data_IF_365709914626
#
_entry.id   IF_365709914626
#
_cell.length_a   1.000
_cell.length_b   1.000
_cell.length_c   1.000
_cell.angle_alpha   90.00
_cell.angle_beta   90.00
_cell.angle_gamma   90.00
#
_symmetry.space_group_name_H-M   'P 1'
#
loop_
_entity.id
_entity.type
_entity.pdbx_description
1 polymer ?
#
# COMPACT_ATOMS: atom_id res chain seq x y z
N UNK A 1 10.54 2.54 -24.63
CA UNK A 1 11.45 3.38 -23.71
C UNK A 1 10.51 3.92 -22.71
N UNK A 2 9.60 4.55 -23.10
CA UNK A 2 8.62 5.51 -22.07
C UNK A 2 7.68 4.54 -21.42
N UNK A 3 7.46 3.41 -21.37
CA UNK A 3 6.68 2.31 -20.48
C UNK A 3 7.85 1.78 -19.27
N UNK A 4 9.16 2.21 -19.99
CA UNK A 4 9.85 1.25 -18.33
C UNK A 4 10.27 2.30 -17.39
N UNK A 5 9.42 3.13 -17.64
CA UNK A 5 9.58 4.67 -16.30
C UNK A 5 7.74 4.48 -15.95
N UNK A 6 7.41 4.42 -16.66
CA UNK A 6 5.52 4.64 -15.69
C UNK A 6 5.78 4.19 -14.73
N UNK A 7 6.27 2.57 -14.24
CA UNK A 7 6.28 1.87 -13.12
C UNK A 7 7.16 2.95 -11.88
N UNK A 8 8.32 2.89 -11.94
CA UNK A 8 8.75 4.06 -10.86
C UNK A 8 7.65 5.69 -10.85
N UNK A 9 7.62 6.02 -12.19
CA UNK A 9 6.40 7.04 -12.30
C UNK A 9 5.25 6.48 -11.49
N UNK A 10 4.76 6.40 -11.54
CA UNK A 10 3.43 5.84 -10.76
C UNK A 10 3.73 5.55 -9.55
N UNK A 11 4.75 5.01 -9.00
CA UNK A 11 5.01 5.05 -7.64
C UNK A 11 5.32 6.43 -7.08
N UNK A 12 6.10 7.40 -7.62
CA UNK A 12 5.86 8.90 -7.36
C UNK A 12 4.39 9.20 -7.18
N UNK A 13 3.95 9.36 -8.02
CA UNK A 13 2.33 9.86 -7.98
C UNK A 13 1.86 9.54 -7.31
N UNK A 14 1.34 8.07 -6.60
CA UNK A 14 1.05 7.41 -5.84
C UNK A 14 1.31 7.94 -4.50
N UNK A 15 2.98 8.17 -4.14
CA UNK A 15 3.65 8.55 -3.20
C UNK A 15 3.04 10.23 -2.52
N UNK A 16 3.22 11.06 -3.57
CA UNK A 16 2.89 12.29 -3.80
C UNK A 16 1.12 12.39 -3.44
N UNK A 17 0.12 11.67 -4.21
CA UNK A 17 -1.23 12.19 -4.01
C UNK A 17 -1.53 11.24 -2.38
N UNK A 18 -1.16 10.38 -1.97
CA UNK A 18 -1.67 9.60 -0.82
C UNK A 18 -1.36 10.36 0.45
N UNK A 19 -0.84 11.83 0.72
CA UNK A 19 -1.22 12.87 1.76
C UNK A 19 -2.19 13.45 1.31
N UNK A 20 -2.18 14.02 0.06
CA UNK A 20 -3.53 15.23 -0.62
C UNK A 20 -4.76 14.48 -0.39
N UNK A 21 -4.71 12.92 -0.31
CA UNK A 21 -6.39 12.55 -0.16
C UNK A 21 -6.25 12.46 1.26
N UNK A 22 -5.46 12.24 2.20
CA UNK A 22 -5.42 12.22 3.89
C UNK A 22 -6.21 13.16 4.06
N UNK A 23 -5.92 14.55 3.72
CA UNK A 23 -6.60 16.21 4.03
C UNK A 23 -8.05 15.90 4.13
N UNK A 24 -8.65 14.82 3.33
CA UNK A 24 -10.23 14.47 3.81
C UNK A 24 -10.43 14.23 4.63
N UNK A 25 -9.79 13.40 5.68
CA UNK A 25 -9.89 12.85 6.64
C UNK A 25 -9.47 14.00 7.92
N UNK A 26 -10.44 13.49 9.03
CA UNK A 26 -11.49 12.89 9.38
C UNK A 26 -12.28 13.47 9.16
N UNK A 27 -13.68 12.83 8.32
CA UNK A 27 -14.70 12.95 8.77
C UNK A 27 -15.90 12.93 9.16
N UNK A 28 -16.36 13.58 9.78
CA UNK A 28 -17.78 13.79 11.22
C UNK A 28 -18.76 13.29 10.35
N UNK A 29 -19.29 12.06 10.92
CA UNK A 29 -20.80 11.62 11.30
C UNK A 29 -21.28 11.11 12.16
N UNK A 30 -22.72 11.29 12.33
CA UNK A 30 -23.26 11.49 13.47
C UNK A 30 -22.77 11.93 14.84
N UNK A 31 -21.83 12.88 14.88
CA UNK A 31 -20.95 13.16 15.83
C UNK A 31 -19.70 13.00 16.22
N UNK A 32 -19.60 10.95 15.86
CA UNK A 32 -18.39 10.49 15.71
C UNK A 32 -17.17 11.31 14.41
N UNK A 33 -16.14 10.82 14.65
CA UNK A 33 -14.97 11.56 13.97
C UNK A 33 -14.45 9.75 13.19
N UNK A 34 -14.58 9.69 11.89
CA UNK A 34 -13.96 8.55 11.45
C UNK A 34 -12.38 8.84 10.04
N UNK A 35 -11.55 8.56 10.19
CA UNK A 35 -10.62 8.83 9.73
C UNK A 35 -10.24 7.40 9.18
N UNK A 36 -10.01 8.15 7.64
CA UNK A 36 -9.58 7.20 6.96
C UNK A 36 -8.43 7.40 6.20
N UNK A 37 -7.33 5.87 5.41
CA UNK A 37 -5.44 6.28 5.79
C UNK A 37 -5.36 5.98 4.34
N UNK A 38 -5.92 6.92 3.06
CA UNK A 38 -5.34 6.27 1.57
C UNK A 38 -3.85 5.74 1.97
N UNK A 39 -3.75 4.57 1.60
CA UNK A 39 -3.03 3.52 1.30
C UNK A 39 -2.55 3.01 -0.04
N UNK A 40 -2.47 4.07 -0.97
CA UNK A 40 -1.82 3.93 -2.61
C UNK A 40 -0.99 3.62 -2.79
N UNK A 41 0.13 3.78 -2.56
CA UNK A 41 1.56 3.80 -2.38
C UNK A 41 1.54 1.64 -2.07
N UNK A 42 1.47 1.48 -1.23
CA UNK A 42 1.80 -0.01 -0.68
C UNK A 42 0.80 -0.50 -1.55
N UNK A 43 -0.36 -0.45 -1.37
CA UNK A 43 -1.20 -1.45 -2.24
C UNK A 43 -0.44 -1.47 -3.79
N UNK A 44 0.00 -0.48 -4.59
CA UNK A 44 0.42 -0.51 -6.08
C UNK A 44 1.89 -1.64 -6.06
N UNK A 45 2.63 -1.02 -4.81
CA UNK A 45 3.63 -1.96 -4.07
C UNK A 45 3.07 -3.14 -4.11
N UNK A 46 2.19 -3.64 -3.63
CA UNK A 46 2.37 -5.30 -3.33
C UNK A 46 1.70 -5.47 -4.81
N UNK A 47 0.80 -5.15 -5.92
CA UNK A 47 0.61 -5.44 -7.11
C UNK A 47 2.24 -5.53 -7.95
N UNK A 48 2.88 -4.91 -7.83
CA UNK A 48 4.34 -4.85 -8.28
C UNK A 48 5.15 -6.09 -7.97
N UNK A 49 4.70 -6.15 -6.82
CA UNK A 49 5.77 -7.53 -5.90
C UNK A 49 4.57 -9.36 -6.44
N UNK A 50 3.69 -8.91 -6.96
CA UNK A 50 2.38 -9.82 -6.98
C UNK A 50 2.85 -10.24 -9.00
N UNK A 51 2.93 -9.16 -9.60
CA UNK A 51 3.13 -9.50 -11.11
C UNK A 51 3.95 -8.90 -12.03
N UNK A 52 4.91 -8.37 -11.29
CA UNK A 52 6.33 -7.80 -11.80
C UNK A 52 7.74 -8.81 -11.49
N UNK A 53 7.97 -7.96 -10.03
CA UNK A 53 9.47 -8.74 -9.91
C UNK A 53 9.33 -8.17 -8.44
N UNK A 54 8.99 -9.33 -7.54
CA UNK A 54 9.26 -9.18 -6.23
C UNK A 54 10.72 -8.39 -5.63
N UNK A 55 11.90 -8.74 -6.23
CA UNK A 55 13.03 -7.82 -5.66
C UNK A 55 12.83 -6.66 -5.84
N UNK A 56 12.61 -6.12 -7.07
CA UNK A 56 11.90 -4.77 -7.31
C UNK A 56 11.61 -3.49 -6.63
N UNK A 57 10.08 -4.87 -6.46
CA UNK A 57 9.24 -4.37 -5.83
C UNK A 57 9.82 -4.34 -4.17
N UNK A 58 10.24 -5.21 -3.41
CA UNK A 58 10.76 -5.06 -2.30
C UNK A 58 12.04 -3.98 -1.84
N UNK A 59 12.53 -3.66 -2.99
CA UNK A 59 13.68 -2.44 -3.35
C UNK A 59 13.35 -0.84 -3.21
N UNK A 60 11.79 -1.30 -4.22
CA UNK A 60 11.04 -0.07 -4.35
C UNK A 60 10.20 0.23 -2.54
N UNK A 61 9.76 -0.39 -1.76
CA UNK A 61 9.41 -0.92 -0.57
C UNK A 61 9.84 0.06 0.22
N UNK A 62 12.00 -0.42 0.24
CA UNK A 62 12.57 0.23 0.96
C UNK A 62 13.10 1.34 0.72
N UNK A 63 12.83 1.73 -0.78
CA UNK A 63 13.16 3.70 -0.88
C UNK A 63 12.41 3.98 -0.04
N UNK A 64 10.47 4.01 -0.50
CA UNK A 64 9.72 5.19 -0.30
C UNK A 64 9.02 4.56 0.73
N UNK A 65 9.32 3.73 1.65
CA UNK A 65 8.94 3.25 3.19
C UNK A 65 10.03 4.59 3.38
N UNK A 66 11.47 4.42 3.64
CA UNK A 66 12.29 5.70 3.80
C UNK A 66 12.02 6.47 3.56
N UNK A 67 11.52 7.16 2.69
CA UNK A 67 11.05 8.75 2.28
C UNK A 67 9.28 8.72 2.90
N UNK A 68 8.80 7.97 3.35
CA UNK A 68 7.91 7.81 4.02
C UNK A 68 8.34 8.56 5.49
N UNK A 69 8.65 7.54 5.92
CA UNK A 69 9.29 8.05 7.31
C UNK A 69 10.01 8.93 7.73
N UNK A 70 10.93 9.70 6.89
CA UNK A 70 11.76 10.78 6.50
C UNK A 70 10.73 12.59 6.31
N UNK A 71 9.50 12.23 5.60
CA UNK A 71 8.66 13.32 4.91
C UNK A 71 7.78 13.38 5.59
N UNK A 72 6.66 12.20 6.31
CA UNK A 72 5.30 12.02 7.02
C UNK A 72 5.10 11.52 8.21
N UNK A 73 6.28 11.08 9.21
CA UNK A 73 5.69 10.26 10.67
C UNK A 73 7.27 10.89 11.34
N UNK A 74 8.13 11.57 10.81
CA UNK A 74 9.32 12.20 11.82
C UNK A 74 10.13 10.83 12.64
N UNK A 75 9.57 9.63 12.22
CA UNK A 75 10.10 8.36 12.93
C UNK A 75 11.04 7.90 11.49
N UNK A 76 12.32 7.81 11.59
CA UNK A 76 12.85 6.59 11.09
C UNK A 76 13.01 5.23 11.20
N UNK A 77 12.57 4.30 10.54
CA UNK A 77 12.54 2.68 10.61
C UNK A 77 11.26 1.87 10.46
N UNK A 78 10.11 2.74 10.43
CA UNK A 78 8.86 2.05 10.51
C UNK A 78 8.43 1.56 9.09
N UNK A 79 8.36 2.75 8.44
CA UNK A 79 7.46 2.35 6.52
C UNK A 79 9.10 1.47 6.25
N UNK A 80 10.20 2.25 6.82
CA UNK A 80 11.32 1.50 6.10
C UNK A 80 11.73 0.25 6.24
N UNK A 81 10.90 -0.42 7.24
CA UNK A 81 11.06 -2.11 7.38
C UNK A 81 9.35 -2.75 6.72
N UNK A 82 8.18 -1.64 7.03
CA UNK A 82 6.79 -2.21 6.64
C UNK A 82 6.52 -2.60 5.03
N UNK A 83 7.17 -1.84 4.76
CA UNK A 83 6.96 -2.05 2.62
C UNK A 83 7.56 -2.57 2.41
N UNK A 84 8.58 -3.01 2.71
CA UNK A 84 9.34 -4.30 1.97
C UNK A 84 8.98 -5.32 2.25
N UNK A 85 8.66 -5.38 3.80
CA UNK A 85 8.10 -6.76 4.28
C UNK A 85 7.02 -7.12 3.67
N UNK A 86 6.01 -6.10 3.85
CA UNK A 86 4.57 -6.58 3.40
C UNK A 86 4.98 -6.95 1.47
N UNK A 87 5.56 -6.56 0.96
CA UNK A 87 6.09 -6.53 -0.31
C UNK A 87 6.31 -7.85 -0.69
N UNK A 88 7.76 -8.25 0.08
CA UNK A 88 7.67 -9.70 0.48
C UNK A 88 6.95 -10.55 0.56
N UNK A 89 6.05 -10.51 1.72
CA UNK A 89 5.32 -11.46 2.02
C UNK A 89 3.92 -11.68 1.03
N UNK A 90 3.57 -10.54 0.39
CA UNK A 90 2.84 -10.86 -1.46
C UNK A 90 3.21 -11.48 -1.89
N UNK A 91 4.78 -11.25 -2.68
CA UNK A 91 4.72 -12.52 -3.16
C UNK A 91 5.13 -13.84 -2.94
N UNK A 92 5.47 -14.00 -1.30
CA UNK A 92 5.72 -15.61 -1.01
C UNK A 92 4.13 -16.15 -1.03
N UNK A 93 3.33 -15.25 -0.74
CA UNK A 93 1.68 -15.90 -0.44
C UNK A 93 1.06 -16.07 -2.05
N UNK A 94 1.83 -15.60 -2.87
CA UNK A 94 1.14 -15.91 -4.44
C UNK A 94 1.78 -17.08 -5.09
N UNK A 95 2.85 -17.59 -4.37
CA UNK A 95 3.46 -18.75 -4.65
C UNK A 95 2.41 -20.33 -4.65
N UNK A 96 1.64 -19.83 -3.89
CA UNK A 96 0.69 -21.14 -3.35
C UNK A 96 -0.70 -20.63 -3.77
N UNK A 97 -1.05 -19.35 -4.44
CA UNK A 97 -2.33 -18.87 -4.75
C UNK A 97 -2.60 -18.55 -6.40
N UNK A 98 -3.72 -18.73 -7.27
CA UNK A 98 -3.57 -18.49 -8.33
C UNK A 98 -3.17 -16.93 -8.84
N UNK A 99 -2.87 -16.62 -9.68
CA UNK A 99 -2.46 -15.10 -9.74
C UNK A 99 -3.95 -14.18 -10.20
N UNK A 100 -4.87 -14.63 -9.91
CA UNK A 100 -6.06 -13.09 -9.92
C UNK A 100 -6.47 -12.15 -9.82
N UNK A 101 -6.75 -11.27 -10.09
CA UNK A 101 -6.79 -9.71 -10.14
C UNK A 101 -7.46 -9.87 -8.38
N UNK A 102 -8.89 -10.63 -8.25
CA UNK A 102 -9.73 -10.68 -7.19
C UNK A 102 -8.70 -11.23 -5.88
N UNK A 103 -8.24 -12.19 -5.91
CA UNK A 103 -7.52 -12.45 -5.02
C UNK A 103 -5.85 -11.65 -4.66
N UNK A 104 -5.45 -11.01 -5.62
CA UNK A 104 -4.09 -9.90 -5.59
C UNK A 104 -5.21 -8.85 -4.71
N UNK A 105 -6.14 -8.22 -5.09
CA UNK A 105 -6.90 -7.55 -4.42
C UNK A 105 -7.21 -7.80 -2.64
N UNK A 106 -8.00 -9.08 -2.88
CA UNK A 106 -8.10 -9.20 -1.28
C UNK A 106 -6.87 -9.67 -0.51
N UNK A 107 -6.02 -10.25 -0.90
CA UNK A 107 -4.45 -10.12 -0.48
C UNK A 107 -3.99 -9.06 -0.33
N UNK A 108 -4.00 -8.14 -0.97
CA UNK A 108 -3.28 -6.59 -0.81
C UNK A 108 -4.14 -5.67 0.63
N UNK A 109 -5.69 -6.07 0.25
CA UNK A 109 -6.06 -5.40 1.77
C UNK A 109 -5.77 -5.98 2.78
N UNK A 110 -5.90 -7.17 3.24
CA UNK A 110 -5.75 -7.88 3.99
C UNK A 110 -3.97 -7.30 4.72
N UNK A 111 -3.20 -7.64 3.26
CA UNK A 111 -1.69 -7.42 4.21
C UNK A 111 -1.85 -5.97 4.61
N UNK A 112 -2.46 -5.01 3.85
CA UNK A 112 -2.87 -3.33 4.46
C UNK A 112 -3.27 -3.42 5.95
N UNK A 113 -4.18 -4.03 6.05
CA UNK A 113 -4.88 -3.94 7.51
C UNK A 113 -4.01 -4.76 8.14
N UNK A 114 -3.27 -5.60 8.22
CA UNK A 114 -2.36 -6.09 9.16
C UNK A 114 -1.16 -5.18 9.19
N UNK A 115 -0.91 -4.43 8.40
CA UNK A 115 0.34 -3.46 9.03
C UNK A 115 -0.28 -2.15 9.68
N UNK A 116 -1.46 -1.85 9.50
CA UNK A 116 -2.18 -0.97 10.04
C UNK A 116 -1.84 -1.20 11.77
N UNK A 117 -2.61 -2.54 11.84
CA UNK A 117 -2.42 -2.99 13.40
C UNK A 117 -1.14 -2.78 13.81
N UNK A 118 -0.01 -3.42 13.04
CA UNK A 118 0.98 -3.35 13.75
C UNK A 118 1.83 -2.21 13.85
N UNK A 119 1.33 -0.47 13.36
CA UNK A 119 1.50 0.51 13.33
C UNK A 119 1.05 0.87 14.67
N UNK A 120 -0.10 0.62 14.64
CA UNK A 120 -0.82 1.15 15.80
C UNK A 120 -0.53 1.22 17.13
N UNK A 121 -0.21 -0.63 17.78
CA UNK A 121 0.50 -0.99 18.34
C UNK A 121 2.17 -0.45 18.66
N UNK A 122 2.95 -0.54 17.52
CA UNK A 122 3.94 0.18 18.11
C UNK A 122 3.97 1.42 18.15
N UNK A 123 2.70 2.43 17.98
CA UNK A 123 2.60 3.98 17.84
C UNK A 123 2.05 3.41 19.79
N UNK A 124 1.24 2.71 20.41
CA UNK A 124 0.70 2.84 21.75
C UNK A 124 1.81 2.12 22.30
N UNK A 125 2.86 1.59 21.71
CA UNK A 125 4.47 1.08 22.54
C UNK A 125 4.83 2.07 23.04
N UNK A 126 5.22 3.18 21.85
CA UNK A 126 5.74 4.14 22.34
C UNK A 126 5.20 5.22 23.04
N UNK A 127 3.65 5.46 23.60
CA UNK A 127 3.08 6.28 23.74
C UNK A 127 3.09 7.08 23.15
N UNK A 128 2.81 7.24 21.54
CA UNK A 128 2.28 8.16 20.62
C UNK A 128 0.98 8.58 20.91
N UNK A 129 -0.54 7.62 21.15
CA UNK A 129 -1.53 7.35 20.92
C UNK A 129 -1.91 6.36 22.28
N UNK A 130 -2.71 7.09 22.79
CA UNK A 130 -3.67 6.65 23.83
C UNK A 130 -5.03 5.64 23.71
N UNK A 131 -5.13 5.79 22.30
CA UNK A 131 -6.89 5.45 21.39
C UNK A 131 -6.73 4.23 22.12
N UNK A 132 -7.65 3.58 22.41
CA UNK A 132 -8.34 2.46 22.72
C UNK A 132 -8.71 1.59 21.10
N UNK A 133 -7.75 0.19 21.67
CA UNK A 133 -8.17 -0.58 20.38
C UNK A 133 -9.78 -0.42 19.45
N UNK A 134 -10.87 -1.02 20.46
CA UNK A 134 -12.20 -0.95 19.93
C UNK A 134 -12.44 0.46 19.07
N UNK A 135 -11.48 1.48 19.54
CA UNK A 135 -11.73 2.70 18.92
C UNK A 135 -11.26 2.87 17.46
N UNK A 136 -9.92 2.21 17.93
CA UNK A 136 -9.08 2.69 16.33
C UNK A 136 -9.71 1.10 15.22
N UNK A 137 -9.95 0.59 15.99
CA UNK A 137 -10.86 -0.83 14.96
C UNK A 137 -11.92 0.09 14.31
N UNK A 138 -12.83 0.56 15.07
CA UNK A 138 -14.05 0.56 14.45
C UNK A 138 -14.27 2.26 13.90
N UNK A 139 -13.56 3.17 14.13
CA UNK A 139 -13.21 4.63 13.80
C UNK A 139 -12.17 4.93 13.02
N UNK A 140 -11.10 3.89 12.81
CA UNK A 140 -9.52 3.92 12.01
C UNK A 140 -9.87 3.00 10.63
N UNK A 141 -9.69 1.53 11.47
CA UNK A 141 -9.10 0.80 10.48
C UNK A 141 -10.14 0.55 9.68
N UNK A 142 -11.38 -0.10 10.22
CA UNK A 142 -12.62 -0.51 9.16
C UNK A 142 -12.64 0.59 7.87
N UNK A 143 -13.10 1.88 8.22
CA UNK A 143 -12.90 3.01 7.19
C UNK A 143 -11.94 2.98 6.12
N UNK A 144 -10.82 2.87 6.71
CA UNK A 144 -9.35 2.47 6.09
C UNK A 144 -9.19 1.66 4.87
N UNK A 145 -9.75 0.65 5.50
CA UNK A 145 -9.44 -1.03 4.87
C UNK A 145 -10.41 -0.43 3.70
N UNK A 146 -12.05 -0.24 4.27
CA UNK A 146 -13.23 0.09 2.85
C UNK A 146 -12.72 0.75 1.67
N UNK A 147 -11.96 2.15 2.32
CA UNK A 147 -11.78 3.17 1.63
C UNK A 147 -10.80 2.78 0.39
N UNK A 148 -9.34 1.75 0.62
CA UNK A 148 -8.38 1.24 0.48
C UNK A 148 -9.09 -0.10 -0.56
N UNK A 149 -10.04 -0.94 -0.42
CA UNK A 149 -10.88 -1.85 -1.20
C UNK A 149 -11.12 -1.18 -2.01
N UNK A 150 -12.06 -0.19 -2.05
CA UNK A 150 -12.72 0.66 -2.96
C UNK A 150 -12.02 0.96 -4.24
N UNK A 151 -10.81 1.43 -3.63
CA UNK A 151 -10.23 2.16 -4.57
C UNK A 151 -9.34 1.29 -5.32
N UNK A 152 -8.97 0.00 -5.10
CA UNK A 152 -8.15 -1.11 -5.57
C UNK A 152 -9.28 -1.81 -6.70
N UNK A 153 -11.08 -1.85 -6.38
CA UNK A 153 -12.11 -2.04 -7.27
C UNK A 153 -12.32 -1.33 -8.16
N UNK A 154 -11.46 0.41 -8.22
CA UNK A 154 -11.78 1.38 -9.08
C UNK A 154 -10.45 1.17 -10.10
N UNK A 155 -9.43 1.07 -9.28
CA UNK A 155 -7.79 0.89 -10.19
C UNK A 155 -7.03 -0.36 -9.99
N UNK A 156 -7.21 -1.11 -9.93
CA UNK A 156 -6.51 -2.25 -9.37
C UNK A 156 -6.15 -2.97 -10.72
N UNK A 157 -7.50 -3.07 -11.61
CA UNK A 157 -7.44 -3.31 -12.98
C UNK A 157 -6.28 -2.61 -13.63
N UNK A 158 -6.33 -1.11 -13.65
CA UNK A 158 -5.27 -0.53 -14.30
C UNK A 158 -3.81 -0.55 -13.64
N UNK A 159 -3.53 -1.07 -12.62
CA UNK A 159 -2.33 -1.28 -12.70
C UNK A 159 -2.11 -2.80 -12.90
N UNK A 160 -2.70 -3.77 -12.64
CA UNK A 160 -2.39 -5.05 -13.44
C UNK A 160 -1.96 -4.69 -14.83
N UNK A 161 -2.84 -3.73 -15.76
CA UNK A 161 -2.60 -3.64 -17.12
C UNK A 161 -1.28 -3.13 -17.24
N UNK A 162 -1.31 -2.22 -16.18
CA UNK A 162 0.14 -0.71 -16.47
C UNK A 162 1.14 -1.69 -16.50
N UNK A 163 1.50 -3.08 -15.34
CA UNK A 163 2.53 -3.82 -14.63
C UNK A 163 2.59 -4.92 -15.97
N UNK A 164 1.32 -5.66 -16.60
CA UNK A 164 1.27 -6.42 -17.80
C UNK A 164 1.61 -6.02 -19.02
N UNK A 165 1.76 -4.80 -19.66
CA UNK A 165 2.45 -4.01 -20.76
C UNK A 165 4.17 -3.32 -20.49
N UNK A 166 4.17 -3.36 -19.36
CA UNK A 166 5.85 -3.49 -19.57
C UNK A 166 6.53 -4.79 -19.18
N UNK A 167 5.54 -6.22 -18.98
CA UNK A 167 6.36 -7.58 -19.05
C UNK A 167 6.16 -7.99 -20.44
N UNK A 168 5.26 -7.36 -21.07
CA UNK A 168 5.39 -7.99 -22.54
C UNK A 168 6.52 -7.17 -23.41
N UNK A 169 6.61 -5.66 -22.84
CA UNK A 169 8.05 -4.82 -23.65
C UNK A 169 8.78 -5.37 -23.53
N UNK A 170 9.45 -5.87 -22.24
CA UNK A 170 10.58 -6.56 -21.98
C UNK A 170 10.67 -7.88 -22.54
N UNK A 171 9.59 -8.56 -23.12
CA UNK A 171 9.99 -9.79 -23.45
C UNK A 171 10.43 -9.60 -24.92
N UNK A 172 9.91 -8.88 -25.68
CA UNK A 172 10.08 -7.77 -27.14
C UNK A 172 11.44 -7.29 -26.62
N UNK A 173 11.85 -6.78 -26.06
CA UNK A 173 13.32 -6.26 -25.84
C UNK A 173 14.01 -7.72 -26.04
N UNK A 174 14.13 -8.53 -25.39
CA UNK A 174 15.17 -9.67 -25.38
C UNK A 174 14.72 -10.55 -26.84
N UNK A 175 14.06 -10.44 -27.30
CA UNK A 175 13.73 -11.67 -28.70
C UNK A 175 14.35 -10.77 -29.75
#
# INVERSE_FOLDING_TARGET
>A
MWIRLMIPLTAIILFLLEPEFALFSPIEWNGELFYFVPRFLILYLIFLSIYYNPKRAVLYGLIFGLLYDVFYIDIIGLYTVLYPLVCYIASWSVKYIHQHLTITTILSVLLVALMEMVLYYFFLLIQFTNLPFMEFFMNRLIPSILANFLYLMMLGWAFKYLIDARVLQKIRELS
#
